data_IF_329559626592
#
_entry.id   IF_329559626592
#
_cell.length_a   1.000
_cell.length_b   1.000
_cell.length_c   1.000
_cell.angle_alpha   90.00
_cell.angle_beta   90.00
_cell.angle_gamma   90.00
#
_symmetry.space_group_name_H-M   'P 1'
#
loop_
_entity.id
_entity.type
_entity.pdbx_description
1 polymer ?
#
# COMPACT_ATOMS: atom_id res chain seq x y z
N UNK A 1 -2.15 -17.07 13.64
CA UNK A 1 -2.09 -15.74 13.19
C UNK A 1 -1.49 -14.79 14.13
N UNK A 2 -0.58 -14.00 14.16
CA UNK A 2 0.05 -12.87 15.23
C UNK A 2 -1.13 -11.90 14.53
N UNK A 3 -1.81 -11.24 15.78
CA UNK A 3 -2.39 -10.27 15.73
C UNK A 3 -1.44 -9.14 15.11
N UNK A 4 -2.19 -8.07 14.34
CA UNK A 4 -1.52 -7.22 13.55
C UNK A 4 -1.85 -5.94 13.87
N UNK A 5 -0.67 -5.36 14.65
CA UNK A 5 -0.78 -4.06 15.53
C UNK A 5 -1.63 -3.42 14.22
N UNK A 6 -2.71 -2.54 14.92
CA UNK A 6 -3.36 -1.41 14.46
C UNK A 6 -2.76 -0.13 14.30
N UNK A 7 -2.64 0.00 13.11
CA UNK A 7 -1.83 1.51 12.85
C UNK A 7 -2.72 2.53 12.39
N UNK A 8 -2.39 3.51 13.66
CA UNK A 8 -3.43 5.00 13.49
C UNK A 8 -3.68 5.57 12.20
N UNK A 9 -4.37 6.55 11.91
CA UNK A 9 -4.48 7.09 10.62
C UNK A 9 -5.09 8.17 10.50
N UNK A 10 -5.07 8.81 9.61
CA UNK A 10 -5.95 10.46 9.62
C UNK A 10 -7.44 9.57 8.41
N UNK A 11 -8.62 9.84 9.05
CA UNK A 11 -9.83 8.93 7.95
C UNK A 11 -10.01 10.18 7.05
N UNK A 12 -9.63 11.02 7.57
CA UNK A 12 -10.09 12.61 5.94
C UNK A 12 -9.15 11.98 4.47
N UNK A 13 -8.23 10.84 4.86
CA UNK A 13 -7.16 10.91 3.90
C UNK A 13 -7.94 9.35 2.98
N UNK A 14 -8.89 8.64 3.44
CA UNK A 14 -9.86 7.85 2.99
C UNK A 14 -10.70 7.67 1.49
N UNK A 15 -10.29 8.86 1.53
CA UNK A 15 -11.18 9.34 -0.38
C UNK A 15 -10.56 9.51 -1.04
N UNK A 16 -9.17 10.12 -0.39
CA UNK A 16 -7.94 9.98 -1.54
C UNK A 16 -7.07 8.56 -1.91
N UNK A 17 -7.11 7.68 -0.41
CA UNK A 17 -6.94 6.78 -0.69
C UNK A 17 -7.52 5.73 -1.74
N UNK A 18 -8.86 5.90 -1.40
CA UNK A 18 -9.69 5.17 -3.00
C UNK A 18 -9.65 5.70 -4.19
N UNK A 19 -9.08 7.03 -4.56
CA UNK A 19 -8.65 7.97 -5.49
C UNK A 19 -7.76 6.93 -6.05
N UNK A 20 -6.70 7.13 -5.17
CA UNK A 20 -5.48 6.68 -5.93
C UNK A 20 -5.23 5.33 -6.20
N UNK A 21 -5.67 4.24 -5.89
CA UNK A 21 -6.09 3.09 -5.98
C UNK A 21 -6.50 2.74 -7.46
N UNK A 22 -7.43 3.48 -7.63
CA UNK A 22 -8.09 4.02 -9.14
C UNK A 22 -7.88 4.69 -10.15
N UNK A 23 -6.72 5.19 -10.01
CA UNK A 23 -5.93 5.89 -10.67
C UNK A 23 -4.45 5.54 -10.80
N UNK A 24 -4.20 4.40 -10.10
CA UNK A 24 -2.68 4.08 -10.22
C UNK A 24 -1.90 4.08 -11.40
N UNK A 25 -0.43 4.81 -11.27
CA UNK A 25 0.44 4.54 -12.42
C UNK A 25 0.73 3.02 -13.26
N UNK A 26 1.14 2.89 -14.40
CA UNK A 26 1.55 1.75 -14.71
C UNK A 26 2.62 0.84 -13.62
N UNK A 27 3.38 1.55 -13.25
CA UNK A 27 4.61 0.55 -12.60
C UNK A 27 3.38 0.38 -11.00
N UNK A 28 2.82 1.10 -10.52
CA UNK A 28 2.24 0.73 -9.73
C UNK A 28 0.90 -0.66 -9.97
N UNK A 29 0.29 -0.66 -10.71
CA UNK A 29 -0.15 -1.34 -11.08
C UNK A 29 0.44 -2.56 -11.96
N UNK A 30 1.67 -2.37 -12.24
CA UNK A 30 2.67 -3.98 -12.77
C UNK A 30 3.15 -4.61 -11.41
N UNK A 31 3.44 -3.34 -10.55
CA UNK A 31 4.48 -3.93 -9.37
C UNK A 31 2.93 -4.54 -8.03
N UNK A 32 1.25 -3.88 -8.35
CA UNK A 32 0.38 -4.49 -7.92
C UNK A 32 0.33 -6.25 -8.23
N UNK A 33 0.07 -5.97 -9.03
CA UNK A 33 0.10 -8.20 -9.98
C UNK A 33 1.07 -8.95 -9.80
N UNK A 34 2.39 -8.60 -9.17
CA UNK A 34 3.19 -9.01 -8.43
C UNK A 34 3.36 -9.38 -6.62
N UNK A 35 2.40 -8.63 -6.04
CA UNK A 35 2.30 -8.52 -4.88
C UNK A 35 1.07 -8.99 -4.22
N UNK A 36 0.13 -8.53 -5.06
CA UNK A 36 -1.11 -9.32 -4.47
C UNK A 36 -1.86 -10.76 -4.39
N UNK A 37 -2.28 -11.39 -3.55
CA UNK A 37 -2.65 -12.91 -3.41
C UNK A 37 -1.64 -13.70 -2.65
N UNK A 38 -0.90 -12.91 -1.74
CA UNK A 38 0.35 -13.48 -1.16
C UNK A 38 1.52 -14.21 -2.08
N UNK A 39 1.11 -13.74 -3.58
CA UNK A 39 2.20 -14.70 -3.98
C UNK A 39 3.72 -14.17 -4.05
N UNK A 40 3.89 -13.02 -3.18
CA UNK A 40 5.26 -13.07 -3.08
C UNK A 40 6.11 -13.09 -1.54
N UNK A 41 6.21 -14.68 -1.80
CA UNK A 41 7.20 -15.03 -0.34
C UNK A 41 5.92 -15.47 0.56
N UNK A 42 4.85 -15.30 0.27
CA UNK A 42 3.17 -15.96 0.94
C UNK A 42 2.95 -14.10 2.05
N UNK A 43 3.44 -13.10 1.92
CA UNK A 43 3.23 -12.00 2.06
C UNK A 43 2.41 -11.08 1.46
N UNK A 44 1.70 -10.91 2.45
CA UNK A 44 0.23 -9.84 2.38
C UNK A 44 0.18 -8.44 2.27
N UNK A 45 0.32 -8.21 0.83
CA UNK A 45 0.59 -6.10 1.05
C UNK A 45 -0.98 -5.86 0.43
N UNK A 46 -0.63 -4.79 0.92
CA UNK A 46 -1.97 -3.61 0.92
C UNK A 46 -1.56 -2.24 0.00
N UNK A 47 -2.25 -1.89 -1.15
CA UNK A 47 -1.54 -0.93 -1.64
C UNK A 47 -2.72 0.44 -0.89
N UNK A 48 -1.81 1.57 -1.48
CA UNK A 48 -2.61 2.93 -0.79
C UNK A 48 -2.80 3.08 0.47
N UNK A 49 -2.24 2.13 1.13
CA UNK A 49 -2.34 2.08 2.87
C UNK A 49 -2.50 3.53 3.39
N UNK A 50 -3.33 3.39 4.88
CA UNK A 50 -3.26 5.10 4.89
C UNK A 50 -2.49 4.80 6.31
N UNK A 51 -1.69 5.54 6.64
CA UNK A 51 -0.61 5.91 8.08
C UNK A 51 -0.47 7.03 8.46
N UNK A 52 -0.65 7.37 9.46
CA UNK A 52 -1.02 8.68 9.87
C UNK A 52 -1.50 9.79 8.96
N UNK A 53 -0.24 10.48 8.83
CA UNK A 53 -1.06 11.39 7.80
C UNK A 53 -0.73 11.43 6.55
N UNK A 54 -0.25 9.96 5.82
CA UNK A 54 0.30 9.36 5.15
C UNK A 54 -0.26 8.57 4.36
N UNK A 55 -0.06 8.09 2.68
CA UNK A 55 -0.61 7.35 2.37
C UNK A 55 0.32 5.87 1.39
N UNK A 56 0.83 5.49 1.97
CA UNK A 56 1.77 4.60 1.43
C UNK A 56 1.31 3.56 -0.06
N UNK A 57 2.18 3.46 -0.87
CA UNK A 57 1.69 2.81 -2.25
C UNK A 57 1.36 1.32 -1.97
N UNK A 58 2.78 1.06 -1.14
CA UNK A 58 2.35 -0.32 -0.44
C UNK A 58 2.79 -0.52 0.70
N UNK A 59 2.19 -1.74 1.41
CA UNK A 59 2.49 -1.89 2.53
C UNK A 59 2.46 -3.60 3.23
N UNK A 60 3.28 -3.77 3.94
CA UNK A 60 3.18 -5.20 3.93
C UNK A 60 3.20 -4.98 6.07
N UNK A 61 2.43 -5.72 6.44
CA UNK A 61 2.26 -6.01 7.79
C UNK A 61 2.65 -6.68 8.58
N UNK A 62 3.39 -7.90 7.97
CA UNK A 62 3.86 -8.96 8.62
C UNK A 62 5.69 -8.60 8.33
N UNK A 63 6.46 -7.29 8.00
CA UNK A 63 7.28 -7.01 7.58
C UNK A 63 7.40 -5.59 8.19
N UNK A 64 6.57 -4.65 8.43
CA UNK A 64 6.46 -3.24 8.76
C UNK A 64 7.21 -2.61 7.75
N UNK A 65 6.72 -3.17 6.29
CA UNK A 65 7.76 -2.52 4.74
C UNK A 65 6.52 -1.69 3.97
N UNK A 66 6.78 -0.61 4.46
CA UNK A 66 6.56 0.48 3.30
C UNK A 66 7.01 0.57 1.86
N UNK A 67 6.41 0.34 0.94
CA UNK A 67 7.37 0.94 -0.61
C UNK A 67 6.49 1.86 -1.24
N UNK A 68 7.37 2.79 -1.63
CA UNK A 68 6.72 3.78 -2.53
C UNK A 68 7.86 3.95 -3.82
N UNK A 69 6.56 3.96 -4.92
CA UNK A 69 7.26 3.89 -6.19
C UNK A 69 7.26 5.15 -7.06
N UNK A 70 8.37 5.52 -7.03
CA UNK A 70 9.00 6.75 -7.50
C UNK A 70 8.95 6.75 -9.02
N UNK A 71 7.93 7.64 -9.87
CA UNK A 71 7.83 7.86 -11.00
C UNK A 71 9.02 8.56 -11.58
N UNK A 72 9.26 8.31 -12.65
CA UNK A 72 10.28 9.33 -13.41
C UNK A 72 10.12 10.73 -13.64
N UNK A 73 8.25 10.94 -13.06
CA UNK A 73 8.22 12.37 -12.85
C UNK A 73 8.16 12.63 -11.79
N UNK A 74 9.17 12.90 -11.27
CA UNK A 74 9.44 13.70 -9.77
C UNK A 74 10.42 15.22 -10.56
#
# INVERSE_FOLDING_TARGET
MLKRKIIPYNPELKQLARQLRNNATKAEIFLWQRLIGKQMYGLDFHRQKLIDNYIIDFFCHELMLGIEVDGYSH
#
